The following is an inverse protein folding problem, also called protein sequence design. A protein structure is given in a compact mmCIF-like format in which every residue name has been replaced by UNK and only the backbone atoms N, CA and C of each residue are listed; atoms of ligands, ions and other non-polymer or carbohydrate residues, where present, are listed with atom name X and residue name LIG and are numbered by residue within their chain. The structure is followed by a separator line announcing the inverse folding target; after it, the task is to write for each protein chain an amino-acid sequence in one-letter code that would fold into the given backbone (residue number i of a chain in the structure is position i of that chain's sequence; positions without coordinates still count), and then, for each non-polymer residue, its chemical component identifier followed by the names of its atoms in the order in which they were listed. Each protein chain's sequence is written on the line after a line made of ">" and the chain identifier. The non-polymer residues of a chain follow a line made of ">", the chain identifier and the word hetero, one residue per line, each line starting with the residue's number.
data_IF_053709934076
#
_entry.id   IF_053709934076
#
_cell.length_a   1.000
_cell.length_b   1.000
_cell.length_c   1.000
_cell.angle_alpha   90.00
_cell.angle_beta   90.00
_cell.angle_gamma   90.00
#
_symmetry.space_group_name_H-M   'P 1'
#
loop_
_entity.id
_entity.type
_entity.pdbx_description
1 polymer ?
#
# COMPACT_ATOMS: atom_id res chain seq x y z
N UNK A 1 0.65 5.20 1.00
CA UNK A 1 -0.60 4.58 0.52
C UNK A 1 -1.64 4.93 1.74
N UNK A 2 -2.09 6.42 2.02
CA UNK A 2 -2.62 6.47 3.10
C UNK A 2 -3.97 6.35 3.20
N UNK A 3 -4.73 5.69 2.10
CA UNK A 3 -5.77 5.26 2.20
C UNK A 3 -6.91 4.65 2.79
N UNK A 4 -6.47 4.26 4.17
CA UNK A 4 -7.50 3.53 5.32
C UNK A 4 -7.70 4.28 6.01
N UNK A 5 -6.59 6.09 6.03
CA UNK A 5 -7.04 6.99 7.09
C UNK A 5 -8.37 7.57 6.09
N UNK A 6 -8.70 7.42 4.65
CA UNK A 6 -9.68 7.93 4.25
C UNK A 6 -11.13 7.20 3.41
N UNK A 7 -11.02 5.80 4.43
CA UNK A 7 -11.83 4.72 4.13
C UNK A 7 -12.14 4.13 3.17
N UNK A 8 -10.54 4.32 2.32
CA UNK A 8 -10.61 3.41 1.17
C UNK A 8 -9.33 2.08 1.72
N UNK A 9 -8.86 1.68 0.64
CA UNK A 9 -7.65 0.42 0.97
C UNK A 9 -6.72 1.16 -0.03
N UNK A 10 -5.46 0.30 -0.34
CA UNK A 10 -4.46 0.70 -1.00
C UNK A 10 -4.99 -0.20 -2.53
N UNK A 11 -5.48 1.05 -3.12
CA UNK A 11 -5.90 0.59 -4.67
C UNK A 11 -4.22 0.34 -5.48
N UNK A 12 -4.95 0.67 -7.16
CA UNK A 12 -4.15 0.76 -8.23
C UNK A 12 -2.52 0.02 -8.50
N UNK A 13 -3.12 -1.03 -7.88
CA UNK A 13 -2.13 -2.28 -7.98
C UNK A 13 -1.11 -2.13 -6.98
N UNK A 14 -1.53 -1.54 -5.67
CA UNK A 14 -0.62 -1.53 -4.68
C UNK A 14 -0.83 -2.80 -3.66
N UNK A 15 -1.78 -3.45 -3.53
CA UNK A 15 -2.26 -4.79 -3.02
C UNK A 15 -0.84 -5.97 -3.90
N UNK A 16 -0.36 -5.61 -5.09
CA UNK A 16 0.52 -6.48 -5.73
C UNK A 16 1.71 -6.26 -5.06
N UNK A 17 2.38 -4.39 -5.55
CA UNK A 17 3.94 -4.32 -5.07
C UNK A 17 3.60 -4.44 -3.57
N UNK A 18 2.89 -3.83 -2.59
CA UNK A 18 3.16 -3.85 -1.08
C UNK A 18 3.33 -5.64 -0.77
N UNK A 19 2.59 -6.57 -1.46
CA UNK A 19 2.71 -7.88 -1.33
C UNK A 19 4.25 -8.51 -1.25
N UNK A 20 5.19 -7.59 -1.78
CA UNK A 20 6.41 -8.29 -2.50
C UNK A 20 7.06 -7.43 -1.68
N UNK A 21 7.02 -6.40 -0.78
CA UNK A 21 8.15 -6.17 0.07
C UNK A 21 8.70 -6.73 1.01
N UNK A 22 9.50 -6.64 1.51
CA UNK A 22 10.43 -7.46 3.09
C UNK A 22 9.57 -7.61 3.59
N UNK A 23 9.43 -9.37 3.98
CA UNK A 23 8.83 -9.56 5.31
C UNK A 23 7.21 -8.83 5.49
N UNK A 24 6.81 -8.19 5.72
CA UNK A 24 5.79 -7.79 6.46
C UNK A 24 5.88 -6.42 6.08
N UNK A 25 6.63 -5.47 5.57
CA UNK A 25 6.48 -3.96 5.86
C UNK A 25 5.48 -3.21 4.30
N UNK A 26 5.10 -4.22 3.64
CA UNK A 26 3.83 -4.03 2.92
C UNK A 26 2.39 -4.11 3.87
N UNK A 27 2.56 -4.63 4.44
CA UNK A 27 0.87 -4.34 5.63
C UNK A 27 1.37 -3.50 6.09
N UNK A 28 2.37 -3.15 7.02
CA UNK A 28 2.76 -1.71 8.06
C UNK A 28 2.66 -0.77 7.29
N UNK A 29 3.01 -0.52 5.65
CA UNK A 29 3.01 0.72 4.98
C UNK A 29 0.97 0.74 4.30
N UNK A 30 0.82 -0.32 4.17
CA UNK A 30 -0.52 -0.21 3.67
C UNK A 30 -1.61 0.09 4.38
N UNK A 31 -1.71 -0.19 5.77
CA UNK A 31 -2.26 -0.03 6.96
C UNK A 31 -2.08 1.17 7.94
N UNK A 32 -0.62 1.33 7.49
CA UNK A 32 -0.59 2.91 8.79
C UNK A 32 -0.48 4.20 8.07
N UNK A 33 -0.74 4.09 6.51
CA UNK A 33 0.05 4.79 5.71
C UNK A 33 1.44 5.60 5.71
N UNK A 34 2.11 4.95 6.41
CA UNK A 34 3.49 5.76 6.46
C UNK A 34 3.84 6.55 5.71
N UNK A 35 4.83 7.19 5.58
CA UNK A 35 5.25 7.93 4.81
C UNK A 35 7.27 7.27 4.45
N UNK A 36 7.57 7.46 3.77
CA UNK A 36 8.90 6.81 3.09
C UNK A 36 9.58 7.74 2.81
N UNK A 37 10.91 8.71 3.13
CA UNK A 37 11.83 8.97 2.43
C UNK A 37 12.57 7.99 1.21
N UNK A 38 13.41 9.10 0.58
CA UNK A 38 14.17 8.07 -0.62
C UNK A 38 14.98 7.27 -0.68
N UNK A 39 15.97 7.06 0.79
CA UNK A 39 16.92 5.86 1.59
C UNK A 39 16.19 4.92 1.26
N UNK A 40 14.71 5.25 2.31
CA UNK A 40 14.10 3.97 2.62
C UNK A 40 13.05 3.32 1.61
N UNK A 41 12.62 4.28 0.14
CA UNK A 41 11.75 3.81 -0.60
C UNK A 41 13.17 2.74 -1.87
N UNK A 42 14.24 2.95 -1.51
CA UNK A 42 15.66 2.29 -2.64
C UNK A 42 15.93 1.49 -1.38
N UNK A 43 15.52 1.47 0.04
CA UNK A 43 15.88 -0.24 0.56
C UNK A 43 14.79 -0.88 0.57
N UNK A 44 13.77 -0.35 0.71
CA UNK A 44 12.86 -1.74 0.78
C UNK A 44 12.22 -2.21 -1.17
N UNK A 45 12.86 -1.10 -1.93
CA UNK A 45 12.16 -1.94 -3.25
C UNK A 45 11.40 -1.06 -3.84
N UNK A 46 11.02 -0.05 -3.28
CA UNK A 46 9.92 0.97 -3.75
C UNK A 46 10.25 2.06 -5.16
N UNK A 47 11.70 2.12 -4.90
CA UNK A 47 12.58 2.96 -5.85
C UNK A 47 13.73 1.71 -6.50
N UNK A 48 13.82 2.19 -7.79
CA UNK A 48 14.77 1.56 -8.21
C UNK A 48 16.03 2.08 -8.48
N UNK A 49 16.29 3.37 -8.42
CA UNK A 49 17.64 4.07 -8.43
C UNK A 49 17.43 5.79 -7.10
N UNK A 50 18.35 5.89 -6.71
CA UNK A 50 18.03 7.77 -6.43
C UNK A 50 19.30 8.58 -7.10
N UNK A 51 18.37 9.61 -7.84
CA UNK A 51 19.17 10.54 -8.23
C UNK A 51 19.02 11.91 -7.63
N UNK A 52 19.97 12.69 -6.92
CA UNK A 52 19.77 13.70 -6.62
C UNK A 52 19.14 14.85 -7.89
N UNK A 53 18.51 16.01 -6.62
CA UNK A 53 17.47 16.97 -7.67
C UNK A 53 18.35 17.71 -8.12
N UNK A 54 19.40 18.06 -7.94
CA UNK A 54 20.70 18.81 -8.63
C UNK A 54 21.13 18.13 -10.41
N UNK A 55 21.01 17.01 -10.30
CA UNK A 55 21.23 15.76 -11.45
C UNK A 55 20.08 15.47 -12.47
N UNK A 56 18.67 16.29 -11.65
CA UNK A 56 17.29 15.76 -12.85
C UNK A 56 17.71 15.97 -13.90
N UNK A 57 17.99 17.44 -14.30
CA UNK A 57 18.17 17.93 -15.17
C UNK A 57 19.01 17.42 -16.26
N UNK A 58 19.91 16.95 -16.27
CA UNK A 58 21.60 16.74 -16.65
C UNK A 58 21.06 15.33 -17.37
N UNK A 59 20.22 14.60 -16.12
CA UNK A 59 19.38 12.88 -16.45
C UNK A 59 18.52 13.05 -17.49
N UNK A 60 17.36 13.70 -17.68
CA UNK A 60 16.24 14.00 -18.37
C UNK A 60 16.94 14.11 -20.35
N UNK A 61 17.91 15.20 -20.51
CA UNK A 61 18.65 15.48 -21.80
C UNK A 61 19.54 14.50 -21.95
N UNK A 62 20.21 13.21 -21.17
CA UNK A 62 20.60 11.95 -21.65
C UNK A 62 19.95 11.49 -22.11
N UNK A 63 18.86 11.03 -21.13
CA UNK A 63 17.75 10.17 -21.53
C UNK A 63 17.41 10.59 -22.93
N UNK A 64 16.88 11.70 -23.15
CA UNK A 64 16.40 12.41 -25.05
C UNK A 64 17.49 11.91 -25.82
N UNK A 65 18.19 11.89 -25.69
CA UNK A 65 19.81 11.51 -26.58
C UNK A 65 19.78 10.52 -26.77
N UNK A 66 18.99 9.14 -26.39
CA UNK A 66 19.31 7.61 -26.72
C UNK A 66 18.19 7.18 -27.46
N UNK A 67 18.34 6.54 -28.42
CA UNK A 67 17.75 5.87 -29.73
C UNK A 67 17.30 4.57 -28.86
N UNK A 68 15.30 5.16 -28.65
CA UNK A 68 14.80 4.26 -27.97
C UNK A 68 14.72 2.61 -28.26
N UNK A 69 15.40 2.00 -28.07
CA UNK A 69 14.76 0.60 -27.87
C UNK A 69 15.66 -0.06 -27.08
N UNK A 70 16.63 -0.06 -26.51
CA UNK A 70 17.13 -0.91 -25.58
C UNK A 70 16.98 -0.06 -23.82
N UNK A 71 16.32 -1.35 -23.19
CA UNK A 71 16.02 -0.66 -21.78
C UNK A 71 17.45 -1.30 -20.81
N UNK A 72 18.36 -1.67 -21.51
CA UNK A 72 19.61 -1.88 -21.12
C UNK A 72 20.22 -0.31 -20.77
N UNK A 73 20.41 -0.15 -21.83
CA UNK A 73 21.16 1.28 -22.22
C UNK A 73 20.56 2.66 -21.29
N UNK A 74 18.81 2.85 -21.40
CA UNK A 74 18.52 3.33 -20.50
C UNK A 74 19.05 2.99 -19.24
N UNK A 75 18.54 1.80 -18.62
CA UNK A 75 19.34 1.64 -16.98
C UNK A 75 20.66 2.28 -17.05
N UNK A 76 21.32 1.94 -17.90
CA UNK A 76 22.87 2.12 -17.90
C UNK A 76 23.40 3.84 -17.79
N UNK A 77 22.13 4.50 -18.54
CA UNK A 77 22.01 6.04 -18.31
C UNK A 77 21.79 6.09 -16.84
N UNK A 78 20.45 5.61 -16.19
CA UNK A 78 19.99 5.99 -14.96
C UNK A 78 21.26 5.67 -13.89
N UNK A 79 22.03 4.71 -14.03
CA UNK A 79 23.01 4.31 -13.25
C UNK A 79 23.99 5.18 -12.78
N UNK A 80 24.56 6.19 -14.11
CA UNK A 80 25.26 7.56 -14.02
C UNK A 80 24.67 8.58 -13.23
N UNK A 81 24.07 8.94 -12.87
CA UNK A 81 23.41 10.05 -12.37
C UNK A 81 22.97 9.04 -11.02
N UNK A 82 22.83 7.88 -10.94
CA UNK A 82 22.43 7.56 -9.50
C UNK A 82 23.23 7.35 -8.31
N UNK A 83 23.27 7.67 -7.08
CA UNK A 83 23.56 7.65 -6.29
C UNK A 83 22.80 6.77 -4.68
N UNK A 84 23.83 6.28 -3.89
CA UNK A 84 23.23 5.61 -3.10
C UNK A 84 23.00 6.02 -1.67
N UNK A 85 21.88 6.62 -1.32
CA UNK A 85 21.42 7.48 -0.13
C UNK A 85 21.59 6.73 1.27
N UNK A 86 21.95 6.94 2.05
CA UNK A 86 22.08 6.71 3.61
C UNK A 86 20.75 6.46 4.08
N UNK A 87 20.45 5.61 4.79
CA UNK A 87 19.19 5.42 6.03
C UNK A 87 19.84 6.23 6.89
N UNK A 88 18.87 7.40 7.32
CA UNK A 88 18.94 7.84 9.08
C UNK A 88 18.88 7.06 9.56
N UNK A 89 19.49 7.42 11.31
CA UNK A 89 19.51 6.54 12.37
C UNK A 89 17.95 6.03 12.67
N UNK A 90 16.95 6.84 12.87
CA UNK A 90 15.77 6.56 13.07
C UNK A 90 14.46 5.93 12.37
N UNK A 91 15.22 5.72 10.75
CA UNK A 91 14.43 4.89 9.34
C UNK A 91 13.69 4.16 9.90
N UNK A 92 12.51 3.84 9.42
CA UNK A 92 11.80 2.79 9.07
C UNK A 92 11.75 1.79 9.22
N UNK A 93 13.03 1.46 7.97
CA UNK A 93 13.56 0.49 7.42
C UNK A 93 14.28 -0.38 8.30
N UNK A 94 15.07 0.46 8.89
CA UNK A 94 15.75 0.04 10.49
C UNK A 94 14.36 -0.83 11.65
N UNK A 95 13.56 -0.80 11.62
CA UNK A 95 12.54 -0.91 12.11
C UNK A 95 11.59 -2.46 11.62
N UNK A 96 12.48 -2.70 10.64
CA UNK A 96 11.75 -4.00 9.98
C UNK A 96 11.99 -5.51 11.11
N UNK A 97 12.74 -5.81 11.95
CA UNK A 97 12.17 -6.55 12.68
C UNK A 97 11.20 -6.27 13.58
N UNK A 98 10.78 -5.80 13.95
CA UNK A 98 9.83 -5.55 14.76
C UNK A 98 8.61 -5.54 13.83
N UNK A 99 8.87 -4.86 12.66
CA UNK A 99 7.43 -4.78 11.86
C UNK A 99 7.09 -6.21 11.21
N UNK A 100 8.05 -6.97 11.38
CA UNK A 100 8.00 -8.43 10.83
C UNK A 100 7.64 -9.34 11.91
N UNK A 101 7.72 -8.80 13.32
CA UNK A 101 7.21 -9.71 14.69
C UNK A 101 5.64 -9.21 14.53
N UNK A 102 5.20 -8.30 14.35
CA UNK A 102 3.69 -7.32 15.14
C UNK A 102 3.14 -7.36 13.68
N UNK A 103 3.22 -7.42 12.72
CA UNK A 103 2.51 -7.26 11.05
C UNK A 103 2.21 -8.50 10.56
N UNK A 104 2.86 -9.52 11.15
CA UNK A 104 2.93 -11.02 10.48
C UNK A 104 1.83 -11.51 11.30
N UNK A 105 0.72 -11.28 12.22
CA UNK A 105 -0.03 -11.66 12.97
C UNK A 105 -1.43 -11.69 11.81
N UNK A 106 -2.43 -13.02 12.01
CA UNK A 106 -3.46 -13.24 11.33
C UNK A 106 -4.50 -12.35 10.91
N UNK A 107 -5.06 -11.36 12.06
CA UNK A 107 -5.71 -10.10 12.15
C UNK A 107 -5.28 -8.62 12.60
N UNK A 108 -5.99 -7.91 12.20
CA UNK A 108 -5.77 -6.08 12.40
C UNK A 108 -5.85 -6.39 13.87
N UNK A 109 -6.33 -6.93 14.84
CA UNK A 109 -6.61 -6.83 16.50
C UNK A 109 -5.70 -7.68 17.15
N UNK A 110 -4.95 -8.82 16.43
CA UNK A 110 -3.81 -9.18 16.67
C UNK A 110 -2.42 -8.32 16.50
N UNK A 111 -2.70 -7.87 15.36
CA UNK A 111 -1.49 -6.79 15.22
C UNK A 111 -1.52 -5.75 15.88
N UNK A 112 -2.39 -4.78 16.42
CA UNK A 112 -2.70 -4.00 17.48
C UNK A 112 -2.37 -4.79 18.88
N UNK A 113 -2.87 -5.92 19.07
CA UNK A 113 -2.57 -6.38 20.57
C UNK A 113 -0.81 -6.68 20.37
N UNK A 114 0.04 -6.91 19.36
CA UNK A 114 0.92 -7.24 19.56
C UNK A 114 1.83 -5.86 19.50
N UNK A 115 1.67 -5.01 18.98
CA UNK A 115 2.27 -3.15 18.81
C UNK A 115 2.05 -3.07 20.20
N UNK A 116 1.21 -3.05 21.04
CA UNK A 116 0.59 -2.82 22.35
C UNK A 116 1.42 -3.64 23.27
N UNK A 117 1.78 -4.88 23.11
CA UNK A 117 2.76 -5.40 23.89
C UNK A 117 4.27 -5.28 23.88
N UNK A 118 4.51 -4.98 22.39
CA UNK A 118 6.17 -4.18 22.67
C UNK A 118 6.05 -2.87 23.21
N UNK A 119 5.16 -1.80 22.78
CA UNK A 119 4.77 -0.75 23.89
C UNK A 119 4.76 -0.90 25.49
N UNK A 120 4.72 -2.02 26.16
CA UNK A 120 4.88 -2.31 27.30
C UNK A 120 6.44 -2.54 28.00
N UNK A 121 7.21 -3.65 26.42
CA UNK A 121 8.61 -3.98 27.26
C UNK A 121 9.43 -2.82 26.83
N UNK A 122 9.08 -1.66 25.79
CA UNK A 122 10.22 -0.74 25.28
C UNK A 122 8.91 0.58 24.92
N UNK A 123 9.47 1.67 25.58
CA UNK A 123 9.07 3.27 25.54
C UNK A 123 9.44 3.70 24.00
N UNK A 124 8.90 3.33 22.84
CA UNK A 124 9.11 3.84 21.60
C UNK A 124 8.10 4.35 20.96
N UNK A 125 8.52 5.69 20.49
CA UNK A 125 7.74 6.69 19.94
C UNK A 125 7.08 6.20 18.55
N UNK A 126 7.79 5.40 18.21
CA UNK A 126 7.14 4.49 16.19
C UNK A 126 6.12 3.52 17.02
N UNK A 127 6.38 2.98 18.24
CA UNK A 127 5.28 2.01 18.28
C UNK A 127 3.97 2.74 18.77
N UNK A 128 4.31 3.41 19.87
CA UNK A 128 2.95 4.84 19.96
C UNK A 128 2.11 5.29 18.60
N UNK A 129 2.82 5.79 17.53
CA UNK A 129 2.17 6.62 16.98
C UNK A 129 1.87 5.92 15.92
N UNK A 130 2.26 4.54 15.79
CA UNK A 130 1.97 3.39 14.69
C UNK A 130 0.78 3.00 15.50
N UNK A 131 0.53 2.60 16.60
CA UNK A 131 -0.70 2.11 17.45
C UNK A 131 -1.74 3.31 16.91
N UNK A 132 -1.33 4.58 17.28
CA UNK A 132 -2.26 5.50 17.20
C UNK A 132 -3.07 5.76 15.38
N UNK A 133 -1.93 5.46 14.64
CA UNK A 133 -2.39 5.45 13.13
C UNK A 133 -3.59 4.58 12.86
N UNK A 134 -3.15 3.18 13.32
CA UNK A 134 -4.04 2.38 13.41
C UNK A 134 -5.62 1.93 13.69
N UNK A 135 -5.23 3.44 15.14
CA UNK A 135 -6.91 3.47 15.92
C UNK A 135 -7.94 4.53 15.22
N UNK A 136 -7.21 4.96 14.58
CA UNK A 136 -7.68 6.42 13.56
C UNK A 136 -8.23 6.28 12.55
N UNK A 137 -7.76 5.31 11.38
CA UNK A 137 -8.51 4.03 10.35
C UNK A 137 -9.35 4.25 10.69
N UNK A 138 -10.24 3.51 9.27
CA UNK A 138 -11.59 3.15 9.05
C UNK A 138 -10.66 1.20 9.40
N UNK A 139 -12.30 0.98 10.44
CA UNK A 139 -11.55 -0.53 10.92
C UNK A 139 -11.86 -1.66 9.40
N UNK A 140 -12.64 -1.14 8.92
CA UNK A 140 -13.27 -1.77 7.40
C UNK A 140 -12.08 -1.46 6.90
N UNK A 141 -11.55 -0.15 6.34
CA UNK A 141 -10.28 -0.16 5.83
C UNK A 141 -9.53 -1.19 6.06
N UNK A 142 -8.88 -1.08 7.64
CA UNK A 142 -7.68 -1.89 7.91
C UNK A 142 -7.87 -2.87 7.53
N UNK A 143 -9.19 -3.92 7.79
CA UNK A 143 -9.49 -5.75 7.60
C UNK A 143 -9.51 -5.83 6.43
N UNK A 144 -9.88 -5.02 5.23
CA UNK A 144 -10.10 -5.21 3.95
C UNK A 144 -8.31 -5.32 3.46
N UNK A 145 -8.03 -4.11 3.63
CA UNK A 145 -6.49 -3.89 2.79
C UNK A 145 -5.47 -5.17 3.80
N UNK A 146 -5.93 -5.60 5.18
CA UNK A 146 -5.11 -6.69 5.30
C UNK A 146 -5.11 -7.98 4.45
N UNK A 147 -6.21 -7.87 4.16
CA UNK A 147 -6.75 -9.33 3.46
C UNK A 147 -6.05 -9.57 1.94
N UNK A 148 -6.29 -7.95 1.28
CA UNK A 148 -5.83 -7.64 0.06
C UNK A 148 -4.56 -7.60 -0.25
N UNK A 149 -3.57 -7.29 0.40
CA UNK A 149 -2.24 -7.18 0.35
C UNK A 149 -1.87 -8.83 0.90
N UNK A 150 -2.22 -9.40 1.52
CA UNK A 150 -1.68 -10.77 2.08
C UNK A 150 -2.32 -12.31 0.90
N UNK A 151 -3.29 -11.80 0.29
CA UNK A 151 -3.92 -12.60 -1.06
C UNK A 151 -3.11 -12.25 -2.01
N UNK A 152 -2.62 -10.62 -2.47
CA UNK A 152 -1.74 -10.50 -3.49
C UNK A 152 -0.84 -11.05 -3.02
N UNK A 153 -0.12 -11.84 -2.44
CA UNK A 153 1.77 -12.65 -2.26
C UNK A 153 1.17 -14.01 -3.14
N UNK A 154 0.00 -14.40 -3.54
CA UNK A 154 -0.10 -15.55 -3.89
C UNK A 154 -0.95 -15.12 -5.97
N UNK A 155 -0.95 -14.10 -5.92
CA UNK A 155 -2.02 -13.33 -7.59
C UNK A 155 -0.74 -12.64 -8.05
N UNK A 156 -0.77 -12.75 -9.83
CA UNK A 156 -0.41 -11.79 -10.79
C UNK A 156 -0.86 -9.79 -10.47
N UNK A 157 -0.06 -9.56 -10.94
CA UNK A 157 -0.55 -8.16 -11.25
C UNK A 157 -2.06 -7.58 -11.51
N UNK A 158 -2.39 -8.42 -12.88
CA UNK A 158 -4.03 -8.63 -13.35
C UNK A 158 -5.04 -9.44 -12.20
N UNK A 159 -4.74 -10.35 -11.56
CA UNK A 159 -5.63 -10.44 -10.25
C UNK A 159 -5.96 -9.72 -9.27
N UNK A 160 -4.68 -9.01 -9.01
CA UNK A 160 -4.75 -8.17 -8.07
C UNK A 160 -5.59 -7.26 -8.60
N UNK A 161 -5.38 -6.36 -9.74
CA UNK A 161 -6.16 -5.16 -10.23
C UNK A 161 -8.00 -5.55 -10.35
N UNK A 162 -8.07 -7.01 -10.44
CA UNK A 162 -9.66 -7.56 -10.88
C UNK A 162 -10.17 -7.69 -9.28
N UNK A 163 -9.81 -7.70 -8.59
CA UNK A 163 -9.61 -7.89 -7.31
C UNK A 163 -9.92 -6.70 -6.25
N UNK A 164 -8.88 -5.67 -6.68
CA UNK A 164 -9.13 -3.94 -5.93
C UNK A 164 -10.09 -3.65 -7.00
N UNK A 165 -10.63 -3.94 -8.27
CA UNK A 165 -11.38 -3.21 -8.75
C UNK A 165 -13.25 -3.62 -7.80
N UNK A 166 -12.94 -5.13 -7.81
CA UNK A 166 -14.45 -5.30 -6.65
C UNK A 166 -14.56 -4.53 -6.07
N UNK A 167 -13.22 -4.22 -4.99
CA UNK A 167 -13.38 -3.82 -4.01
C UNK A 167 -13.96 -2.42 -4.02
N UNK A 168 -13.02 -1.46 -4.87
CA UNK A 168 -13.68 -0.45 -5.29
C UNK A 168 -15.09 -0.06 -5.59
N UNK A 169 -15.58 -1.34 -6.11
CA UNK A 169 -17.21 -0.91 -6.90
C UNK A 169 -18.27 -1.27 -5.10
N UNK A 170 -17.70 -2.12 -4.32
CA UNK A 170 -18.35 -2.72 -3.63
C UNK A 170 -18.18 -0.99 -2.48
N UNK A 171 -16.81 -0.25 -2.31
CA UNK A 171 -16.62 0.77 -1.34
C UNK A 171 -17.72 1.80 -2.21
N UNK A 172 -17.68 2.00 -3.26
CA UNK A 172 -18.33 3.23 -3.94
C UNK A 172 -20.04 3.19 -3.78
N UNK A 173 -20.82 1.99 -3.97
CA UNK A 173 -22.11 1.31 -3.83
C UNK A 173 -22.48 1.91 -2.42
N UNK A 174 -21.16 1.72 -1.27
CA UNK A 174 -21.88 2.13 0.18
C UNK A 174 -23.13 1.36 0.54
N UNK A 175 -22.78 0.24 0.83
CA UNK A 175 -23.87 -0.90 1.33
C UNK A 175 -23.43 -1.28 2.27
N UNK A 176 -21.96 -1.78 2.21
CA UNK A 176 -21.27 -2.28 3.60
C UNK A 176 -20.86 -1.65 4.92
N UNK A 177 -20.18 -0.28 3.80
CA UNK A 177 -20.19 1.20 5.10
C UNK A 177 -20.15 2.28 4.00
N UNK A 178 -20.24 3.27 5.05
CA UNK A 178 -20.14 5.05 4.62
C UNK A 178 -18.71 5.48 4.42
N UNK A 179 -17.48 4.22 4.88
CA UNK A 179 -16.52 5.35 5.64
C UNK A 179 -15.45 6.35 4.84
N UNK A 180 -15.67 5.40 2.70
CA UNK A 180 -15.28 6.20 1.91
C UNK A 180 -15.73 8.19 2.05
N UNK A 181 -17.01 8.08 2.24
CA UNK A 181 -18.04 9.07 2.25
C UNK A 181 -17.55 10.02 3.16
N UNK A 182 -17.28 9.11 4.08
CA UNK A 182 -17.37 9.99 5.62
C UNK A 182 -15.89 10.38 6.03
N UNK A 183 -14.57 9.75 5.45
CA UNK A 183 -13.20 9.89 5.23
C UNK A 183 -13.51 11.43 4.42
N UNK A 184 -14.07 10.98 3.35
CA UNK A 184 -13.82 12.40 1.40
C UNK A 184 -14.00 13.31 2.63
N UNK A 185 -15.54 13.15 3.43
CA UNK A 185 -15.28 14.40 4.36
C UNK A 185 -14.95 14.70 5.39
N UNK A 186 -14.48 14.71 6.17
CA UNK A 186 -13.61 14.82 7.40
C UNK A 186 -12.34 14.87 6.90
N UNK A 187 -11.30 14.41 5.75
CA UNK A 187 -9.85 14.91 5.40
C UNK A 187 -10.03 15.96 4.50
N UNK A 188 -11.06 16.21 3.02
CA UNK A 188 -10.88 17.03 1.96
C UNK A 188 -11.63 17.96 1.75
N UNK A 189 -13.43 17.98 2.45
CA UNK A 189 -14.32 19.00 2.56
C UNK A 189 -14.13 19.69 3.63
N UNK A 190 -14.77 18.85 4.56
CA UNK A 190 -14.67 20.22 6.14
C UNK A 190 -13.42 20.20 6.54
N UNK A 191 -12.45 19.14 6.77
CA UNK A 191 -10.61 18.68 7.08
C UNK A 191 -10.78 19.22 8.49
N UNK A 192 -11.66 18.58 9.08
CA UNK A 192 -12.14 18.18 10.61
C UNK A 192 -10.71 17.68 10.94
N UNK A 193 -10.72 16.46 10.40
CA UNK A 193 -10.21 15.57 10.77
C UNK A 193 -10.32 14.30 11.50
N UNK A 194 -11.97 14.59 11.71
CA UNK A 194 -12.08 13.72 12.78
C UNK A 194 -13.23 12.53 12.28
N UNK A 195 -13.31 11.70 10.96
CA UNK A 195 -14.08 10.84 10.75
C UNK A 195 -14.78 9.84 11.38
N UNK A 196 -16.35 9.56 11.42
CA UNK A 196 -16.81 8.89 12.37
C UNK A 196 -17.45 7.77 11.57
N UNK A 197 -16.10 6.80 11.31
CA UNK A 197 -15.97 5.49 10.79
C UNK A 197 -17.54 4.81 11.57
N UNK A 198 -18.15 3.87 10.52
CA UNK A 198 -19.21 2.66 10.90
C UNK A 198 -18.82 1.35 10.40
N UNK A 199 -18.60 0.69 10.61
CA UNK A 199 -18.25 0.25 12.38
C UNK A 199 -17.05 1.35 12.89
N UNK A 200 -17.64 1.74 13.82
CA UNK A 200 -16.29 2.66 14.51
C UNK A 200 -15.71 1.60 15.38
N UNK A 201 -15.23 -0.01 15.84
CA UNK A 201 -14.05 -0.89 16.37
C UNK A 201 -14.00 -1.53 15.07
N UNK A 202 -12.79 -2.48 15.57
CA UNK A 202 -12.14 -3.70 14.87
C UNK A 202 -13.34 -4.78 14.74
N UNK A 203 -13.83 -4.87 15.92
CA UNK A 203 -14.32 -6.55 16.77
C UNK A 203 -16.19 -6.08 15.65
N UNK A 204 -16.20 -5.08 15.55
CA UNK A 204 -17.57 -4.95 15.20
C UNK A 204 -17.31 -5.47 12.88
N UNK A 205 -16.81 -5.37 12.61
CA UNK A 205 -16.13 -5.90 11.01
C UNK A 205 -16.35 -6.91 11.38
N UNK A 206 -17.31 -7.76 10.84
CA UNK A 206 -17.23 -9.40 10.80
C UNK A 206 -16.61 -9.97 8.95
N UNK A 207 -15.81 -11.01 9.43
CA UNK A 207 -15.34 -11.14 8.33
C UNK A 207 -16.66 -12.18 7.01
N UNK A 208 -17.46 -12.08 7.27
CA UNK A 208 -18.49 -12.08 5.81
C UNK A 208 -18.58 -10.97 5.64
N UNK A 209 -18.57 -9.93 6.44
CA UNK A 209 -18.16 -8.28 5.40
C UNK A 209 -17.43 -7.70 4.41
N UNK A 210 -16.00 -8.27 5.61
CA UNK A 210 -14.59 -8.47 4.51
C UNK A 210 -14.60 -9.02 3.51
N UNK A 211 -15.14 -10.33 3.50
CA UNK A 211 -15.16 -11.20 2.73
C UNK A 211 -15.95 -10.54 1.30
N UNK A 212 -17.22 -10.35 1.52
CA UNK A 212 -18.20 -9.30 0.59
C UNK A 212 -17.12 -8.44 -0.28
N UNK A 213 -16.26 -7.59 0.44
CA UNK A 213 -15.67 -6.72 -0.88
C UNK A 213 -14.44 -7.20 -1.62
N UNK A 214 -14.32 -9.16 -1.51
CA UNK A 214 -13.67 -9.41 -2.44
C UNK A 214 -14.51 -10.43 -3.56
N UNK A 215 -15.89 -10.05 -3.24
CA UNK A 215 -16.99 -10.99 -4.12
C UNK A 215 -17.45 -10.12 -5.55
N UNK A 216 -17.30 -10.74 -6.58
CA UNK A 216 -17.88 -10.68 -7.87
C UNK A 216 -18.80 -9.22 -7.22
N UNK A 217 -18.91 -8.50 -8.78
CA UNK A 217 -19.94 -7.25 -8.67
C UNK A 217 -20.86 -7.77 -9.54
N UNK A 218 -22.34 -8.46 -9.40
CA UNK A 218 -22.75 -8.53 -10.34
C UNK A 218 -24.09 -7.74 -10.36
N UNK A 219 -24.53 -6.46 -11.31
CA UNK A 219 -25.28 -5.44 -11.29
C UNK A 219 -25.62 -5.02 -12.55
N UNK A 220 -26.83 -4.53 -12.67
CA UNK A 220 -27.26 -3.63 -14.06
C UNK A 220 -25.55 -2.57 -14.48
N UNK A 221 -25.54 -1.72 -13.59
CA UNK A 221 -24.30 -0.61 -14.10
C UNK A 221 -23.15 -1.38 -13.63
N UNK A 222 -23.10 -2.25 -12.98
CA UNK A 222 -21.52 -2.78 -12.01
C UNK A 222 -20.98 -3.97 -12.83
N UNK A 223 -19.84 -4.10 -13.98
CA UNK A 223 -19.26 -5.47 -14.46
C UNK A 223 -18.34 -5.50 -13.47
N UNK A 224 -17.87 -7.08 -13.60
CA UNK A 224 -16.58 -7.19 -13.14
C UNK A 224 -15.40 -6.84 -14.16
N UNK A 225 -14.24 -6.64 -13.86
CA UNK A 225 -13.03 -5.96 -14.65
C UNK A 225 -12.62 -7.00 -15.34
N UNK A 226 -12.34 -7.01 -16.45
CA UNK A 226 -11.98 -7.79 -17.76
C UNK A 226 -10.84 -7.09 -18.32
N UNK A 227 -9.32 -7.40 -17.92
CA UNK A 227 -8.02 -6.96 -18.67
C UNK A 227 -8.08 -7.90 -19.85
N UNK A 228 -7.62 -7.17 -21.01
CA UNK A 228 -7.61 -7.00 -22.21
C UNK A 228 -7.03 -8.64 -22.65
N UNK A 229 -6.55 -9.21 -23.16
CA UNK A 229 -5.90 -10.33 -23.63
C UNK A 229 -4.17 -9.60 -24.22
N UNK A 230 -3.47 -9.87 -23.59
CA UNK A 230 -2.08 -9.53 -23.60
C UNK A 230 -0.97 -10.38 -24.27
N UNK A 231 -1.65 -10.46 -25.76
CA UNK A 231 -0.92 -11.69 -26.76
C UNK A 231 0.72 -11.87 -26.79
N UNK A 232 1.16 -10.47 -26.42
CA UNK A 232 2.66 -10.37 -27.42
C UNK A 232 3.06 -9.00 -26.10
N UNK A 233 3.49 -9.62 -24.64
CA UNK A 233 4.04 -9.13 -23.81
C UNK A 233 5.65 -9.32 -24.09
N UNK A 234 6.30 -8.38 -24.35
CA UNK A 234 7.83 -8.66 -24.25
C UNK A 234 8.24 -9.62 -23.33
N UNK A 235 9.18 -10.64 -22.99
CA UNK A 235 9.57 -11.53 -22.16
C UNK A 235 9.75 -10.59 -20.42
N UNK A 236 10.47 -9.18 -20.90
CA UNK A 236 10.86 -8.23 -19.10
C UNK A 236 9.47 -7.70 -19.12
N UNK A 237 8.37 -7.58 -19.26
CA UNK A 237 7.46 -7.03 -19.20
C UNK A 237 6.40 -8.06 -18.29
N UNK A 238 6.96 -9.47 -17.83
CA UNK A 238 6.58 -10.75 -17.10
C UNK A 238 6.85 -10.66 -16.54
N UNK A 239 8.39 -10.32 -16.33
CA UNK A 239 9.56 -10.78 -15.17
C UNK A 239 8.71 -9.92 -14.07
N UNK A 240 8.52 -10.57 -12.42
CA UNK A 240 8.41 -10.40 -11.49
C UNK A 240 9.64 -8.98 -10.86
N UNK A 241 9.91 -8.18 -10.98
CA UNK A 241 10.36 -7.26 -9.69
C UNK A 241 10.22 -7.82 -7.96
#
# INVERSE_FOLDING_TARGET
>A
MPETALGLFPDVGATYFLSRLPGFFGEYLGLTGSRLDDAEMLACGLATHFVPSVRLSALEEALCNVGFSDPAAVSAIIDQYAQQPNLKEKSIYHRLDAINRCFSHGTVEDILSALEAEAMDRADEWICATIQLLKKASPTSLKISLGAIREGRLQGIGQCLVREYRMVCHVMQGKLSKDFVEGCRAILLDKDRNPKWQPSKLELVSNIVVDHYFQKVDGKEWEDLKLPARLNLPGYATTKI
#
